data_IF_269403953494
#
_entry.id   IF_269403953494
#
_cell.length_a   1.000
_cell.length_b   1.000
_cell.length_c   1.000
_cell.angle_alpha   90.00
_cell.angle_beta   90.00
_cell.angle_gamma   90.00
#
_symmetry.space_group_name_H-M   'P 1'
#
loop_
_entity.id
_entity.type
_entity.pdbx_description
1 polymer ?
#
# COMPACT_ATOMS: atom_id res chain seq x y z
N UNK A 1 -10.35 31.79 27.67
CA UNK A 1 -11.07 30.76 27.50
C UNK A 1 -12.33 31.04 26.30
N UNK A 2 -12.32 32.44 25.53
CA UNK A 2 -13.46 32.77 24.72
C UNK A 2 -12.94 33.03 23.05
N UNK A 3 -12.43 32.87 22.86
CA UNK A 3 -11.33 32.53 21.24
C UNK A 3 -11.44 31.43 20.61
N UNK A 4 -11.96 30.38 21.23
CA UNK A 4 -11.76 28.92 20.52
C UNK A 4 -13.09 28.41 20.12
N UNK A 5 -14.71 29.18 20.68
CA UNK A 5 -15.55 28.81 20.03
C UNK A 5 -15.98 29.20 18.52
N UNK A 6 -15.93 30.60 18.57
CA UNK A 6 -15.79 31.29 17.21
C UNK A 6 -15.15 30.17 15.92
N UNK A 7 -14.57 29.53 15.89
CA UNK A 7 -13.83 28.95 14.83
C UNK A 7 -14.81 27.60 14.35
N UNK A 8 -15.31 26.91 15.77
CA UNK A 8 -15.84 25.86 15.39
C UNK A 8 -17.48 26.00 14.61
N UNK A 9 -18.31 26.93 14.59
CA UNK A 9 -19.31 27.20 14.27
C UNK A 9 -19.07 27.67 12.72
N UNK A 10 -18.26 28.05 12.18
CA UNK A 10 -18.00 28.36 10.87
C UNK A 10 -17.58 27.04 9.91
N UNK A 11 -17.24 26.10 10.65
CA UNK A 11 -16.70 24.68 10.20
C UNK A 11 -18.33 24.22 9.52
N UNK A 12 -19.05 23.90 10.57
CA UNK A 12 -20.09 23.12 10.54
C UNK A 12 -21.05 23.54 9.80
N UNK A 13 -20.96 24.87 9.28
CA UNK A 13 -21.84 25.93 8.16
C UNK A 13 -21.59 25.49 7.01
N UNK A 14 -20.24 25.09 6.85
CA UNK A 14 -20.26 24.74 5.20
C UNK A 14 -19.91 23.28 4.75
N UNK A 15 -19.87 22.48 5.63
CA UNK A 15 -20.05 20.67 5.33
C UNK A 15 -21.56 20.69 5.43
N UNK A 16 -22.55 21.61 5.24
CA UNK A 16 -23.84 21.11 4.84
C UNK A 16 -24.63 21.89 3.90
N UNK A 17 -23.75 21.85 2.85
CA UNK A 17 -24.32 22.29 1.55
C UNK A 17 -23.26 21.92 0.22
N UNK A 18 -23.92 20.68 0.13
CA UNK A 18 -23.61 19.51 -1.11
C UNK A 18 -24.25 17.70 -0.65
N UNK A 19 -25.37 17.61 -0.74
CA UNK A 19 -25.45 16.94 -0.83
C UNK A 19 -27.38 16.71 -0.99
N UNK A 20 -27.61 16.86 -2.40
CA UNK A 20 -29.26 16.57 -2.52
C UNK A 20 -29.14 15.50 -3.97
N UNK A 21 -29.30 14.23 -3.20
CA UNK A 21 -29.41 13.07 -4.35
C UNK A 21 -30.93 13.51 -4.69
N UNK A 22 -31.01 13.52 -5.96
CA UNK A 22 -32.40 13.53 -6.89
C UNK A 22 -32.70 11.87 -6.98
N UNK A 23 -33.37 11.52 -7.17
CA UNK A 23 -34.13 10.22 -7.72
C UNK A 23 -33.66 10.25 -9.23
N UNK A 24 -32.99 9.68 -10.29
CA UNK A 24 -33.31 9.34 -11.51
C UNK A 24 -33.46 7.69 -11.85
N UNK A 25 -34.55 7.18 -11.30
CA UNK A 25 -35.21 6.00 -11.88
C UNK A 25 -34.79 5.57 -13.40
N UNK A 26 -33.33 5.82 -13.86
CA UNK A 26 -33.79 4.97 -15.45
C UNK A 26 -33.45 3.70 -15.58
N UNK A 27 -35.06 3.20 -16.04
CA UNK A 27 -35.69 2.32 -16.76
C UNK A 27 -34.29 1.50 -17.97
N UNK A 28 -33.52 0.75 -17.51
CA UNK A 28 -33.33 -0.01 -18.50
C UNK A 28 -33.97 -0.41 -19.48
N UNK A 29 -34.60 -0.50 -20.34
CA UNK A 29 -35.22 -1.07 -21.70
C UNK A 29 -34.17 -1.56 -22.41
N UNK A 30 -33.96 -2.65 -22.54
CA UNK A 30 -33.06 -3.67 -23.74
C UNK A 30 -32.96 -2.96 -25.00
N UNK A 31 -32.06 -2.34 -25.55
CA UNK A 31 -32.01 -1.88 -26.75
C UNK A 31 -31.39 -3.03 -27.25
N UNK A 32 -31.83 -3.71 -28.46
CA UNK A 32 -31.44 -4.39 -29.26
C UNK A 32 -30.91 -3.38 -30.35
N UNK A 33 -29.31 -3.82 -30.89
CA UNK A 33 -28.67 -3.04 -31.19
C UNK A 33 -28.57 -3.42 -32.87
N UNK A 34 -29.73 -2.62 -33.62
CA UNK A 34 -30.39 -3.46 -35.01
C UNK A 34 -29.18 -2.11 -35.80
N UNK A 35 -27.90 -2.75 -36.23
CA UNK A 35 -27.24 -2.15 -37.12
C UNK A 35 -27.92 -2.26 -38.40
N UNK A 36 -28.35 -0.90 -39.14
CA UNK A 36 -29.30 -0.57 -40.03
C UNK A 36 -28.18 0.03 -40.80
N UNK A 37 -27.18 -1.45 -41.49
CA UNK A 37 -26.45 -1.09 -42.68
C UNK A 37 -27.03 0.05 -43.67
N UNK A 38 -26.61 1.14 -43.74
CA UNK A 38 -26.54 2.03 -44.88
C UNK A 38 -25.15 1.90 -45.59
N UNK A 39 -25.53 0.63 -46.78
CA UNK A 39 -24.89 0.79 -48.21
C UNK A 39 -23.66 0.95 -48.31
N UNK A 40 -22.66 1.72 -47.03
CA UNK A 40 -21.08 1.35 -48.01
C UNK A 40 -20.46 0.23 -47.19
N UNK A 41 -20.13 -1.05 -47.60
CA UNK A 41 -19.65 -1.85 -47.51
C UNK A 41 -17.92 -1.63 -47.84
N UNK A 42 -17.33 -1.40 -46.25
CA UNK A 42 -16.43 -1.24 -46.36
C UNK A 42 -15.62 -3.06 -46.25
N UNK A 43 -15.59 -3.16 -47.15
CA UNK A 43 -15.12 -4.69 -47.42
C UNK A 43 -13.66 -4.39 -46.73
N UNK A 44 -13.42 -5.02 -45.46
CA UNK A 44 -12.48 -5.13 -45.04
C UNK A 44 -11.80 -6.34 -45.42
N UNK A 45 -10.64 -5.97 -46.41
CA UNK A 45 -9.87 -6.93 -47.11
C UNK A 45 -8.79 -7.13 -46.21
N UNK A 46 -9.61 -8.29 -45.44
CA UNK A 46 -8.66 -8.94 -44.51
C UNK A 46 -8.36 -9.92 -44.53
N UNK A 47 -7.69 -11.10 -44.22
CA UNK A 47 -7.93 -12.19 -44.01
C UNK A 47 -9.09 -12.75 -43.34
N UNK A 48 -10.05 -13.63 -43.40
CA UNK A 48 -10.89 -14.38 -42.19
C UNK A 48 -10.45 -14.96 -41.15
N UNK A 49 -9.00 -15.59 -41.29
CA UNK A 49 -8.46 -16.24 -40.36
C UNK A 49 -7.91 -15.23 -39.22
N UNK A 50 -7.27 -13.96 -39.75
CA UNK A 50 -6.31 -13.23 -38.87
C UNK A 50 -7.84 -12.48 -38.19
N UNK A 51 -9.18 -12.44 -38.94
CA UNK A 51 -10.10 -11.87 -38.18
C UNK A 51 -10.63 -12.70 -36.77
N UNK A 52 -10.46 -13.93 -37.29
CA UNK A 52 -11.24 -15.22 -35.86
C UNK A 52 -9.67 -15.11 -35.13
N UNK A 53 -8.71 -14.82 -35.02
CA UNK A 53 -7.33 -14.64 -34.23
C UNK A 53 -7.59 -13.60 -33.70
N UNK A 54 -7.81 -12.21 -34.04
CA UNK A 54 -8.62 -11.14 -33.30
C UNK A 54 -9.47 -11.22 -32.43
N UNK A 55 -11.02 -11.89 -33.45
CA UNK A 55 -12.40 -11.56 -32.34
C UNK A 55 -11.60 -12.78 -31.10
N UNK A 56 -11.10 -14.39 -31.23
CA UNK A 56 -10.76 -14.61 -30.27
C UNK A 56 -9.78 -14.11 -29.16
N UNK A 57 -8.76 -13.23 -29.54
CA UNK A 57 -7.78 -12.42 -28.60
C UNK A 57 -8.68 -11.79 -27.79
N UNK A 58 -9.94 -10.99 -28.77
CA UNK A 58 -10.88 -9.75 -27.93
C UNK A 58 -12.08 -10.45 -27.01
N UNK A 59 -12.45 -11.80 -27.14
CA UNK A 59 -12.90 -12.65 -26.16
C UNK A 59 -12.28 -12.93 -24.78
N UNK A 60 -11.15 -13.92 -25.02
CA UNK A 60 -10.42 -14.08 -23.82
C UNK A 60 -9.55 -12.84 -23.36
N UNK A 61 -9.59 -11.59 -23.89
CA UNK A 61 -9.65 -10.34 -23.05
C UNK A 61 -10.54 -9.63 -22.09
N UNK A 62 -11.74 -9.81 -22.76
CA UNK A 62 -13.02 -9.35 -22.05
C UNK A 62 -13.43 -10.65 -20.96
N UNK A 63 -13.03 -12.01 -21.25
CA UNK A 63 -13.20 -12.53 -19.93
C UNK A 63 -11.89 -12.53 -19.03
N UNK A 64 -10.88 -12.49 -19.06
CA UNK A 64 -10.20 -12.17 -17.74
C UNK A 64 -10.30 -9.82 -17.44
N UNK A 65 -10.88 -9.65 -18.43
CA UNK A 65 -11.23 -8.78 -17.47
C UNK A 65 -12.82 -9.20 -16.46
N UNK A 66 -13.50 -9.39 -16.91
CA UNK A 66 -14.64 -9.93 -16.10
C UNK A 66 -13.99 -10.37 -15.08
N UNK A 67 -13.30 -11.72 -15.21
CA UNK A 67 -12.71 -12.58 -13.87
C UNK A 67 -12.02 -11.40 -12.57
N UNK A 68 -11.07 -10.77 -13.09
CA UNK A 68 -10.34 -9.83 -12.20
C UNK A 68 -11.36 -9.11 -11.92
N UNK A 69 -12.29 -7.87 -12.23
CA UNK A 69 -13.30 -7.46 -11.41
C UNK A 69 -13.85 -8.14 -10.49
N UNK A 70 -14.63 -9.37 -10.66
CA UNK A 70 -15.04 -9.65 -9.97
C UNK A 70 -14.00 -10.99 -8.44
N UNK A 71 -13.19 -10.77 -8.89
CA UNK A 71 -12.15 -10.94 -8.24
C UNK A 71 -11.27 -9.96 -7.26
N UNK A 72 -11.89 -8.89 -7.38
CA UNK A 72 -11.22 -7.47 -6.95
C UNK A 72 -10.94 -7.59 -5.47
N UNK A 73 -12.22 -7.77 -4.49
CA UNK A 73 -12.54 -7.91 -3.41
C UNK A 73 -12.77 -9.35 -2.85
N UNK A 74 -12.14 -10.23 -1.74
CA UNK A 74 -11.05 -10.02 -1.63
C UNK A 74 -10.03 -10.44 -2.81
N UNK A 75 -9.11 -9.56 -2.95
CA UNK A 75 -7.97 -9.98 -4.11
C UNK A 75 -7.30 -11.38 -4.31
N UNK A 76 -8.28 -12.20 -5.38
CA UNK A 76 -7.83 -13.34 -5.89
C UNK A 76 -7.64 -13.54 -6.94
N UNK A 77 -7.05 -12.62 -8.10
CA UNK A 77 -7.19 -12.30 -9.04
C UNK A 77 -6.39 -13.53 -10.11
N UNK A 78 -4.74 -13.12 -9.28
CA UNK A 78 -3.91 -14.21 -9.93
C UNK A 78 -4.55 -15.73 -10.15
N UNK A 79 -4.86 -16.67 -9.18
CA UNK A 79 -5.13 -17.53 -9.14
C UNK A 79 -6.42 -17.94 -9.52
N UNK A 80 -7.24 -17.01 -9.36
CA UNK A 80 -8.97 -17.24 -10.30
C UNK A 80 -8.69 -16.66 -11.70
N UNK A 81 -7.68 -16.53 -12.33
CA UNK A 81 -8.03 -15.60 -13.38
C UNK A 81 -6.80 -16.41 -14.57
N UNK A 82 -5.71 -17.12 -13.52
CA UNK A 82 -4.28 -17.52 -14.39
C UNK A 82 -4.99 -18.17 -15.69
N UNK A 83 -5.73 -18.44 -15.60
CA UNK A 83 -6.25 -19.38 -17.44
C UNK A 83 -6.88 -18.50 -18.29
N UNK A 84 -7.48 -17.68 -18.21
CA UNK A 84 -8.15 -16.49 -19.07
C UNK A 84 -6.84 -15.34 -19.41
N UNK A 85 -5.56 -15.03 -18.35
CA UNK A 85 -4.96 -14.66 -18.75
C UNK A 85 -3.98 -15.67 -19.66
N UNK A 86 -3.51 -16.39 -19.20
CA UNK A 86 -2.85 -17.60 -20.65
C UNK A 86 -3.57 -16.95 -21.74
N UNK A 87 -4.78 -17.29 -21.91
CA UNK A 87 -5.26 -17.55 -23.35
C UNK A 87 -5.29 -16.53 -23.80
N UNK A 88 -5.70 -15.44 -23.51
CA UNK A 88 -5.29 -14.01 -23.78
C UNK A 88 -3.93 -13.34 -24.44
N UNK A 89 -2.77 -14.21 -23.17
CA UNK A 89 -1.53 -13.47 -23.72
C UNK A 89 -1.32 -14.67 -24.76
N UNK A 90 -1.53 -16.05 -24.85
CA UNK A 90 -1.54 -16.92 -26.27
C UNK A 90 -1.96 -16.19 -27.54
N UNK A 91 -3.06 -15.77 -27.52
CA UNK A 91 -3.56 -15.45 -28.24
C UNK A 91 -2.99 -14.30 -29.10
N UNK A 92 -2.65 -13.16 -28.10
CA UNK A 92 -2.05 -12.11 -28.51
C UNK A 92 -0.66 -12.24 -29.21
N UNK A 93 0.46 -13.87 -28.92
CA UNK A 93 1.45 -14.10 -29.33
C UNK A 93 1.08 -14.83 -30.71
N UNK A 94 0.05 -15.26 -31.08
CA UNK A 94 -0.33 -15.78 -32.10
C UNK A 94 -0.69 -14.56 -33.00
N UNK A 95 -1.66 -13.99 -32.96
CA UNK A 95 -1.94 -12.04 -33.71
C UNK A 95 -0.67 -11.83 -33.70
N UNK A 96 0.22 -11.83 -33.07
CA UNK A 96 1.80 -11.56 -33.61
C UNK A 96 2.34 -12.12 -34.37
N UNK A 97 2.83 -12.97 -34.43
CA UNK A 97 3.49 -14.06 -35.53
C UNK A 97 2.29 -14.85 -36.47
N UNK A 98 1.27 -14.64 -36.76
CA UNK A 98 0.21 -15.31 -37.99
C UNK A 98 0.47 -14.16 -39.34
N UNK A 99 0.51 -15.38 -39.88
CA UNK A 99 0.51 -15.20 -41.63
C UNK A 99 -0.64 -16.12 -42.45
N UNK A 100 -1.19 -15.29 -42.58
CA UNK A 100 -2.43 -15.64 -44.01
C UNK A 100 -2.34 -15.43 -44.93
N UNK A 101 -2.30 -15.72 -46.27
CA UNK A 101 -1.63 -15.90 -48.03
C UNK A 101 -0.99 -14.39 -48.03
N UNK A 102 0.12 -14.84 -47.49
CA UNK A 102 1.02 -13.67 -46.98
C UNK A 102 0.82 -12.71 -46.44
N UNK A 103 0.37 -12.32 -45.84
CA UNK A 103 -0.31 -11.25 -45.25
C UNK A 103 -0.87 -11.30 -43.66
N UNK A 104 0.50 -10.32 -42.83
CA UNK A 104 0.83 -10.39 -41.33
C UNK A 104 -0.77 -9.82 -40.63
N UNK A 105 -1.28 -10.59 -39.99
CA UNK A 105 -2.47 -9.95 -38.89
C UNK A 105 -1.77 -8.80 -38.22
N UNK A 106 -0.52 -8.92 -37.44
CA UNK A 106 -0.08 -7.70 -36.99
C UNK A 106 0.19 -6.51 -37.53
N UNK A 107 0.48 -6.31 -39.44
CA UNK A 107 0.51 -5.33 -39.81
C UNK A 107 -0.79 -4.85 -40.05
N UNK A 108 -1.84 -5.94 -40.08
CA UNK A 108 -3.17 -5.21 -40.11
C UNK A 108 -3.57 -4.75 -38.85
N UNK A 109 -3.76 -5.32 -37.57
CA UNK A 109 -4.06 -4.63 -36.47
C UNK A 109 -3.76 -4.17 -35.31
N UNK A 110 -2.22 -4.18 -35.97
CA UNK A 110 -1.10 -3.40 -34.76
C UNK A 110 -0.77 -2.23 -35.43
N UNK A 111 -0.51 -1.27 -35.18
CA UNK A 111 0.14 0.09 -35.98
C UNK A 111 -0.57 0.60 -37.38
N UNK A 112 -1.83 0.47 -37.30
CA UNK A 112 -2.19 1.19 -38.34
C UNK A 112 -2.90 2.52 -38.28
N UNK A 113 -3.45 2.64 -37.18
CA UNK A 113 -4.03 3.31 -36.25
C UNK A 113 -3.59 4.46 -35.14
N UNK A 114 -3.55 5.71 -34.73
CA UNK A 114 -2.63 6.50 -33.61
C UNK A 114 -3.46 5.88 -32.50
N UNK A 115 -4.82 5.07 -32.68
CA UNK A 115 -5.13 4.59 -31.12
C UNK A 115 -4.19 3.21 -30.62
N UNK A 116 -3.94 2.68 -31.84
CA UNK A 116 -3.93 1.15 -31.62
C UNK A 116 -4.57 0.41 -30.36
N UNK A 117 -5.51 0.35 -30.97
CA UNK A 117 -6.55 -0.15 -29.38
C UNK A 117 -6.39 -1.44 -29.13
N UNK A 118 -5.65 -2.49 -29.95
CA UNK A 118 -5.47 -3.74 -29.53
C UNK A 118 -4.33 -3.74 -28.73
N UNK A 119 -3.12 -2.96 -29.19
CA UNK A 119 -2.02 -2.75 -28.53
C UNK A 119 -2.28 -1.74 -26.95
N UNK A 120 -3.01 -1.28 -26.91
CA UNK A 120 -3.77 -0.83 -25.77
C UNK A 120 -4.11 -1.43 -24.67
N UNK A 121 -5.04 -1.88 -25.18
CA UNK A 121 -6.27 -3.23 -24.22
C UNK A 121 -5.05 -4.41 -23.70
N UNK A 122 -3.94 -4.84 -24.57
CA UNK A 122 -3.21 -5.96 -24.56
C UNK A 122 -2.05 -4.89 -22.96
N UNK A 123 -1.43 -4.13 -23.52
CA UNK A 123 -0.82 -3.57 -22.17
C UNK A 123 -0.94 -3.11 -21.00
N UNK A 124 -2.69 -2.33 -21.02
CA UNK A 124 -3.49 -2.32 -19.92
C UNK A 124 -3.73 -3.55 -19.11
N UNK A 125 -3.97 -5.33 -19.44
CA UNK A 125 -4.32 -5.95 -19.09
C UNK A 125 -3.10 -6.63 -18.70
N UNK A 126 -2.16 -6.04 -19.30
CA UNK A 126 -0.42 -7.05 -18.54
C UNK A 126 0.02 -6.22 -17.81
N UNK A 127 -0.37 -4.81 -17.09
CA UNK A 127 -0.06 -4.18 -16.52
C UNK A 127 -1.56 -4.33 -15.42
N UNK A 128 -2.14 -5.15 -15.28
CA UNK A 128 -2.82 -5.88 -13.97
C UNK A 128 -2.42 -6.82 -13.78
N UNK A 129 -2.48 -7.95 -14.60
CA UNK A 129 -1.45 -9.17 -14.12
C UNK A 129 -0.12 -8.56 -13.72
N UNK A 130 0.80 -7.62 -13.73
CA UNK A 130 2.23 -7.29 -13.84
C UNK A 130 1.88 -6.70 -11.92
N UNK A 131 1.35 -5.96 -11.87
CA UNK A 131 1.11 -4.64 -10.48
C UNK A 131 0.63 -5.79 -9.67
N UNK A 132 -0.08 -6.74 -10.07
CA UNK A 132 -0.48 -8.25 -9.43
C UNK A 132 0.96 -8.98 -8.68
N UNK A 133 1.77 -8.69 -9.20
CA UNK A 133 2.96 -9.57 -9.18
C UNK A 133 2.71 -11.05 -9.47
N UNK A 134 1.53 -11.57 -10.15
CA UNK A 134 0.72 -12.40 -10.12
C UNK A 134 2.00 -13.66 -10.86
N UNK A 135 2.98 -12.80 -11.85
CA UNK A 135 4.01 -14.28 -11.89
C UNK A 135 4.80 -14.94 -10.86
N UNK A 136 4.68 -14.17 -9.82
CA UNK A 136 5.41 -15.18 -8.40
C UNK A 136 4.78 -15.73 -7.92
N UNK A 137 3.53 -15.30 -7.98
CA UNK A 137 2.47 -17.18 -7.48
C UNK A 137 3.04 -18.32 -8.35
N UNK A 138 3.74 -18.31 -9.81
CA UNK A 138 3.88 -19.46 -10.09
C UNK A 138 5.09 -19.76 -10.83
N UNK A 139 5.27 -20.89 -10.67
CA UNK A 139 6.24 -21.42 -12.08
C UNK A 139 6.51 -21.52 -13.41
N UNK A 140 7.03 -20.91 -13.80
CA UNK A 140 6.49 -20.91 -15.96
C UNK A 140 7.19 -21.83 -16.46
N UNK A 141 6.61 -22.90 -17.22
CA UNK A 141 7.78 -24.30 -17.52
C UNK A 141 7.14 -24.14 -19.09
N UNK A 142 8.04 -24.26 -19.99
CA UNK A 142 7.26 -24.07 -21.21
C UNK A 142 6.10 -23.19 -21.79
N UNK A 143 5.90 -22.09 -20.74
CA UNK A 143 4.63 -21.22 -20.37
C UNK A 143 3.46 -21.53 -20.02
N UNK A 144 3.72 -22.96 -19.76
CA UNK A 144 2.50 -22.85 -18.34
C UNK A 144 2.89 -22.95 -17.07
N UNK A 145 1.54 -22.01 -16.62
CA UNK A 145 2.01 -22.03 -15.34
C UNK A 145 1.48 -22.98 -14.35
N UNK A 146 2.61 -23.60 -13.20
CA UNK A 146 2.34 -24.33 -11.84
C UNK A 146 2.05 -23.81 -10.70
N UNK A 147 1.21 -23.72 -9.99
CA UNK A 147 1.66 -23.33 -8.85
C UNK A 147 3.05 -23.29 -7.87
N UNK A 148 3.92 -22.45 -7.41
CA UNK A 148 4.86 -22.63 -6.51
C UNK A 148 4.65 -23.22 -5.36
N UNK A 149 5.57 -23.87 -4.60
CA UNK A 149 5.42 -24.97 -3.60
C UNK A 149 5.25 -24.17 -2.31
N UNK A 150 5.66 -22.68 -2.58
CA UNK A 150 5.57 -21.33 -1.41
C UNK A 150 4.29 -21.14 -1.00
N UNK A 151 3.42 -20.96 -2.26
CA UNK A 151 2.52 -20.45 -2.86
C UNK A 151 1.29 -21.44 -2.13
N UNK A 152 1.61 -23.12 -2.42
CA UNK A 152 0.90 -24.11 -1.93
C UNK A 152 0.85 -23.86 -0.12
N UNK A 153 2.19 -23.72 0.01
CA UNK A 153 2.22 -24.04 1.84
C UNK A 153 1.13 -22.54 2.20
N UNK A 154 1.44 -21.42 2.01
CA UNK A 154 1.02 -20.26 1.95
C UNK A 154 -0.70 -21.02 2.62
N UNK A 155 -1.21 -21.23 1.05
CA UNK A 155 -2.44 -21.10 1.79
C UNK A 155 -2.89 -22.47 2.08
N UNK A 156 -2.42 -23.61 2.42
CA UNK A 156 -2.79 -24.20 3.67
C UNK A 156 -2.68 -23.43 4.78
N UNK A 157 -1.63 -22.99 5.43
CA UNK A 157 -1.36 -22.36 6.46
C UNK A 157 -2.53 -21.52 7.27
N UNK A 158 -2.92 -20.57 5.72
CA UNK A 158 -3.88 -19.28 5.72
C UNK A 158 -5.64 -20.32 5.91
N UNK A 159 -5.36 -21.21 5.28
CA UNK A 159 -7.06 -21.86 5.67
C UNK A 159 -6.77 -22.66 6.90
N UNK A 160 -5.89 -23.40 7.47
CA UNK A 160 -5.62 -23.67 8.56
C UNK A 160 -5.81 -22.83 10.06
N UNK A 161 -5.14 -21.37 9.61
CA UNK A 161 -5.80 -20.18 10.63
C UNK A 161 -7.04 -19.81 10.84
N UNK A 162 -7.23 -19.76 9.09
CA UNK A 162 -9.27 -19.31 8.93
C UNK A 162 -10.13 -20.54 9.53
N UNK A 163 -9.68 -21.61 9.48
CA UNK A 163 -10.36 -22.80 10.42
C UNK A 163 -10.43 -22.82 11.67
N UNK A 164 -8.76 -22.63 12.21
CA UNK A 164 -8.77 -22.49 13.76
C UNK A 164 -9.74 -21.24 14.09
N UNK A 165 -9.52 -19.96 14.00
CA UNK A 165 -10.34 -19.31 14.26
C UNK A 165 -11.89 -18.88 13.98
N UNK A 166 -12.39 -19.81 12.84
CA UNK A 166 -14.08 -20.12 12.67
C UNK A 166 -14.30 -21.06 13.76
N UNK A 167 -13.23 -22.23 14.27
CA UNK A 167 -14.22 -22.93 15.76
C UNK A 167 -13.98 -22.47 16.69
N UNK A 168 -13.23 -21.29 17.05
CA UNK A 168 -13.04 -21.03 18.31
C UNK A 168 -13.98 -19.54 18.48
N UNK A 169 -14.26 -18.83 17.74
CA UNK A 169 -14.87 -17.81 16.83
C UNK A 169 -16.73 -17.95 17.78
N UNK A 170 -16.37 -18.02 19.31
CA UNK A 170 -17.88 -18.63 19.86
C UNK A 170 -17.88 -17.17 20.67
N UNK A 171 -19.36 -16.07 20.27
CA UNK A 171 -19.73 -15.52 20.60
C UNK A 171 -20.20 -14.90 22.46
N UNK A 172 -20.20 -15.83 23.11
CA UNK A 172 -20.60 -15.83 24.48
C UNK A 172 -18.88 -16.32 25.26
N UNK A 173 -18.31 -17.05 24.71
CA UNK A 173 -16.54 -16.79 25.09
C UNK A 173 -15.02 -17.31 23.98
N UNK A 174 -15.18 -16.25 23.60
CA UNK A 174 -14.00 -16.44 22.50
C UNK A 174 -12.63 -16.49 23.03
N UNK A 175 -11.80 -17.60 23.13
CA UNK A 175 -11.21 -18.14 23.34
C UNK A 175 -9.79 -18.18 22.07
N UNK A 176 -10.79 -17.68 20.77
CA UNK A 176 -9.56 -17.35 19.47
C UNK A 176 -8.51 -17.24 19.76
N UNK A 177 -7.93 -16.26 20.51
CA UNK A 177 -6.38 -15.53 20.73
C UNK A 177 -5.18 -17.16 21.35
N UNK A 178 -6.08 -17.75 22.45
CA UNK A 178 -5.16 -18.21 22.93
C UNK A 178 -4.97 -19.77 22.09
N UNK A 179 -6.32 -20.33 21.41
CA UNK A 179 -6.16 -21.36 21.02
C UNK A 179 -5.26 -21.21 19.48
N UNK A 180 -5.26 -20.40 18.81
CA UNK A 180 -4.60 -20.15 17.39
C UNK A 180 -3.82 -19.43 17.18
N UNK A 181 -3.58 -19.04 18.67
CA UNK A 181 -1.83 -17.66 18.73
C UNK A 181 -0.88 -18.85 17.22
N UNK A 182 -0.86 -20.05 18.34
CA UNK A 182 0.56 -20.23 17.35
C UNK A 182 0.29 -20.57 15.94
N UNK A 183 -0.83 -21.38 15.56
CA UNK A 183 -1.25 -21.39 14.43
C UNK A 183 -0.80 -20.00 13.31
N UNK A 184 -1.31 -18.89 13.54
CA UNK A 184 -0.80 -17.80 13.78
C UNK A 184 0.20 -17.38 13.22
N UNK A 185 1.05 -17.18 14.22
CA UNK A 185 2.30 -17.07 14.41
C UNK A 185 3.29 -17.81 13.40
N UNK A 186 2.80 -19.04 13.14
CA UNK A 186 3.45 -19.66 12.19
C UNK A 186 3.18 -19.21 10.66
N UNK A 187 2.15 -18.88 10.34
CA UNK A 187 1.50 -18.29 9.46
C UNK A 187 2.32 -16.99 9.41
N UNK A 188 2.06 -15.95 10.05
CA UNK A 188 3.31 -14.86 10.07
C UNK A 188 4.49 -14.90 9.81
N UNK A 189 5.35 -16.21 10.68
CA UNK A 189 6.53 -16.27 10.03
C UNK A 189 6.91 -16.78 9.11
N UNK A 190 5.96 -17.07 8.39
CA UNK A 190 5.94 -18.18 6.92
C UNK A 190 6.37 -17.03 6.05
N UNK A 191 5.46 -16.34 6.07
CA UNK A 191 4.87 -15.11 4.78
C UNK A 191 6.46 -14.29 5.14
N UNK A 192 6.78 -13.89 6.64
CA UNK A 192 7.98 -13.21 6.51
C UNK A 192 9.37 -13.72 5.50
N UNK A 193 9.37 -15.13 5.29
CA UNK A 193 10.00 -15.73 4.77
C UNK A 193 9.95 -15.44 3.15
N UNK A 194 8.66 -15.37 2.87
CA UNK A 194 8.35 -15.11 1.24
C UNK A 194 8.45 -13.52 0.86
N UNK A 195 8.96 -12.60 2.12
CA UNK A 195 9.57 -11.04 1.28
C UNK A 195 10.85 -11.01 1.75
N UNK A 196 11.54 -10.29 0.73
CA UNK A 196 12.84 -9.77 0.97
C UNK A 196 12.39 -8.62 1.97
N UNK A 197 11.44 -7.79 2.20
CA UNK A 197 11.31 -7.15 2.81
C UNK A 197 10.37 -7.19 3.93
N UNK A 198 10.57 -6.69 5.46
CA UNK A 198 9.90 -6.26 6.31
C UNK A 198 8.28 -6.10 6.30
N UNK A 199 8.08 -5.65 4.88
CA UNK A 199 6.91 -4.97 4.95
C UNK A 199 5.99 -6.01 3.47
N UNK A 200 6.55 -7.03 3.68
CA UNK A 200 5.65 -7.39 1.97
C UNK A 200 5.41 -6.90 0.88
N UNK A 201 6.21 -6.36 -0.07
CA UNK A 201 5.83 -5.59 -1.09
C UNK A 201 6.99 -5.90 -2.71
N UNK A 202 8.33 -6.63 -2.00
CA UNK A 202 8.82 -6.45 -3.38
C UNK A 202 8.89 -8.24 -4.46
N UNK A 203 8.34 -9.01 -3.43
CA UNK A 203 8.32 -10.30 -3.98
C UNK A 203 7.32 -11.03 -3.71
N UNK A 204 6.13 -10.37 -3.41
CA UNK A 204 4.94 -11.51 -3.19
C UNK A 204 3.94 -11.28 -4.10
N UNK A 205 3.26 -12.51 -4.57
CA UNK A 205 1.88 -12.18 -5.07
C UNK A 205 0.50 -11.47 -4.62
N UNK A 206 -0.15 -10.61 -4.98
CA UNK A 206 -0.88 -9.64 -4.67
C UNK A 206 -1.69 -10.61 -4.07
N UNK A 207 -2.41 -11.94 -3.95
CA UNK A 207 -3.50 -12.85 -3.91
C UNK A 207 -2.79 -13.14 -2.30
N UNK A 208 -2.04 -13.27 -1.91
CA UNK A 208 -0.58 -13.84 -0.66
C UNK A 208 -0.91 -12.17 0.10
N UNK A 209 -0.65 -11.00 -0.06
CA UNK A 209 0.11 -10.32 0.61
C UNK A 209 -2.06 -9.43 1.45
N UNK A 210 -2.81 -9.89 0.32
CA UNK A 210 -3.85 -9.44 0.59
C UNK A 210 -5.10 -9.91 1.26
N UNK A 211 -4.38 -11.55 1.39
CA UNK A 211 -4.77 -12.51 2.32
C UNK A 211 -4.03 -12.75 3.64
N UNK A 212 -2.82 -12.26 3.71
CA UNK A 212 -2.16 -11.89 5.08
C UNK A 212 -2.68 -10.66 5.56
N UNK A 213 -2.78 -9.53 4.69
CA UNK A 213 -3.22 -8.44 5.28
C UNK A 213 -4.58 -8.31 6.01
N UNK A 214 -5.52 -9.17 5.48
CA UNK A 214 -6.91 -9.19 5.60
C UNK A 214 -6.95 -10.24 7.30
N UNK A 215 -5.89 -11.21 7.13
CA UNK A 215 -5.77 -12.21 8.36
C UNK A 215 -5.51 -11.32 9.68
N UNK A 216 -4.44 -10.92 9.40
CA UNK A 216 -3.91 -9.64 10.11
C UNK A 216 -4.36 -8.53 10.74
N UNK A 217 -5.39 -8.02 9.92
CA UNK A 217 -6.57 -6.96 10.06
C UNK A 217 -7.59 -7.95 11.22
N UNK A 218 -8.27 -8.53 10.81
CA UNK A 218 -9.02 -9.72 11.63
C UNK A 218 -8.19 -9.98 12.83
N UNK A 219 -7.42 -10.79 13.24
CA UNK A 219 -6.49 -11.05 14.21
C UNK A 219 -6.29 -9.71 15.03
N UNK A 220 -6.06 -8.23 14.45
CA UNK A 220 -5.46 -7.48 15.36
C UNK A 220 -7.00 -6.61 15.99
N UNK A 221 -7.78 -6.19 14.97
CA UNK A 221 -8.50 -5.21 15.15
C UNK A 221 -9.84 -6.34 15.48
N UNK A 222 -10.23 -7.12 14.81
CA UNK A 222 -11.72 -7.94 14.81
C UNK A 222 -11.68 -8.68 16.47
N UNK A 223 -10.40 -9.60 16.61
CA UNK A 223 -10.30 -10.49 17.53
C UNK A 223 -9.75 -9.69 18.57
N UNK A 224 -9.51 -8.36 18.48
CA UNK A 224 -8.47 -7.81 19.41
C UNK A 224 -7.67 -8.45 20.13
N UNK A 225 -6.54 -9.75 19.75
CA UNK A 225 -5.47 -10.45 20.16
C UNK A 225 -4.38 -9.79 19.92
N UNK A 226 -3.50 -8.67 19.77
CA UNK A 226 -2.91 -8.21 19.96
C UNK A 226 -2.51 -6.82 21.07
N UNK A 227 -3.34 -7.46 22.45
CA UNK A 227 -3.70 -6.50 23.65
C UNK A 227 -2.07 -6.64 24.54
N UNK A 228 -1.25 -7.46 23.83
CA UNK A 228 -0.20 -7.62 24.58
C UNK A 228 0.93 -6.69 24.74
N UNK A 229 0.94 -5.68 23.27
CA UNK A 229 1.56 -4.32 22.92
C UNK A 229 0.90 -3.02 24.26
N UNK A 230 0.42 -3.17 25.18
CA UNK A 230 -0.39 -1.95 25.30
C UNK A 230 0.44 -2.24 27.47
N UNK A 231 1.17 -3.18 27.82
CA UNK A 231 1.84 -3.21 28.82
C UNK A 231 3.31 -2.20 29.05
N UNK A 232 3.94 -2.56 28.31
CA UNK A 232 5.18 -1.34 27.72
C UNK A 232 5.39 -0.51 27.80
N UNK A 233 4.10 0.13 27.47
CA UNK A 233 4.20 1.81 27.16
C UNK A 233 4.61 2.87 28.29
N UNK A 234 3.76 2.23 29.84
CA UNK A 234 4.15 2.75 31.00
C UNK A 234 5.30 3.32 31.19
N UNK A 235 6.02 1.96 31.21
CA UNK A 235 6.86 1.44 31.66
C UNK A 235 8.46 2.69 31.14
N UNK A 236 8.13 2.16 29.29
CA UNK A 236 8.77 3.35 28.55
C UNK A 236 8.66 4.67 28.96
N UNK A 237 7.28 5.18 28.60
CA UNK A 237 7.34 6.55 29.34
C UNK A 237 7.73 6.87 30.26
N UNK A 238 7.38 6.21 31.70
CA UNK A 238 7.97 6.52 32.70
C UNK A 238 9.63 6.39 32.56
N UNK A 239 10.29 6.05 32.38
CA UNK A 239 11.85 5.70 31.76
C UNK A 239 12.47 6.89 31.39
N UNK A 240 11.58 7.40 29.89
CA UNK A 240 11.66 8.51 29.10
C UNK A 240 11.69 9.86 29.97
N UNK A 241 10.73 9.87 30.72
CA UNK A 241 10.87 10.95 31.61
C UNK A 241 11.91 11.45 32.64
N UNK A 242 12.26 9.96 33.36
CA UNK A 242 13.37 10.17 34.27
C UNK A 242 14.40 11.13 33.53
N UNK A 243 14.89 10.25 32.24
CA UNK A 243 16.09 10.36 31.03
C UNK A 243 16.15 12.03 31.36
N UNK A 244 14.90 12.46 30.83
CA UNK A 244 14.36 13.66 30.02
C UNK A 244 14.79 14.70 31.31
N UNK A 245 14.28 13.84 32.71
CA UNK A 245 14.76 15.23 34.12
C UNK A 245 15.92 15.07 34.46
N UNK A 246 17.19 14.21 34.09
CA UNK A 246 18.42 14.09 35.11
C UNK A 246 19.12 15.66 34.23
N UNK A 247 19.27 15.85 33.03
CA UNK A 247 19.52 16.91 32.85
C UNK A 247 19.43 18.98 33.72
N UNK A 248 17.96 18.71 33.67
CA UNK A 248 17.47 19.89 34.49
C UNK A 248 17.73 19.63 36.14
N UNK A 249 17.77 18.27 36.76
CA UNK A 249 18.42 18.16 37.88
C UNK A 249 20.06 18.38 38.12
N UNK A 250 20.60 18.12 36.88
CA UNK A 250 21.83 18.43 37.07
C UNK A 250 22.63 20.14 36.84
N UNK A 251 21.58 20.68 36.23
CA UNK A 251 21.98 22.16 35.75
C UNK A 251 21.56 22.74 37.60
N UNK A 252 20.47 22.29 37.67
CA UNK A 252 19.86 22.61 39.59
C UNK A 252 20.77 22.27 40.40
N UNK A 253 21.71 21.23 40.37
CA UNK A 253 22.71 20.43 41.14
C UNK A 253 24.13 21.68 41.20
N UNK A 254 24.18 21.87 39.48
CA UNK A 254 25.73 22.91 39.43
C UNK A 254 25.03 24.19 39.72
N UNK A 255 23.78 24.48 39.95
CA UNK A 255 23.43 25.96 40.39
C UNK A 255 23.78 26.34 41.45
N UNK A 256 23.06 25.27 42.45
CA UNK A 256 22.96 25.74 43.98
C UNK A 256 24.03 24.46 44.79
N UNK A 257 24.70 23.95 44.54
CA UNK A 257 26.24 22.62 44.51
C UNK A 257 27.04 23.18 43.99
N UNK A 258 27.22 24.17 43.54
CA UNK A 258 28.49 24.11 42.43
C UNK A 258 29.53 24.76 43.45
N UNK A 259 30.61 24.82 43.53
CA UNK A 259 31.58 25.39 44.73
C UNK A 259 31.05 26.72 44.09
N UNK A 260 31.08 27.87 44.98
CA UNK A 260 31.02 29.06 44.84
C UNK A 260 32.52 28.76 44.45
N UNK A 261 32.81 29.19 43.53
CA UNK A 261 34.09 29.96 42.80
C UNK A 261 34.21 31.35 43.56
N UNK A 262 34.94 30.90 44.63
CA UNK A 262 35.53 32.33 45.44
C UNK A 262 36.56 33.14 43.38
N UNK A 263 35.98 33.52 43.43
CA UNK A 263 36.48 34.62 42.27
C UNK A 263 37.73 34.61 42.52
N UNK A 264 39.06 34.40 41.97
CA UNK A 264 40.19 34.24 43.18
C UNK A 264 40.65 35.96 42.90
N UNK A 265 40.83 36.78 43.95
CA UNK A 265 40.84 38.11 43.68
C UNK A 265 41.59 38.76 42.84
N UNK A 266 42.54 38.05 41.77
CA UNK A 266 43.55 38.10 41.23
C UNK A 266 42.92 38.98 39.71
N UNK A 267 41.70 39.10 39.75
CA UNK A 267 41.10 40.31 38.76
C UNK A 267 40.50 41.60 39.32
N UNK A 268 40.96 41.66 40.58
CA UNK A 268 40.64 42.68 41.11
C UNK A 268 41.97 43.53 41.57
N UNK A 269 42.85 43.49 40.24
CA UNK A 269 43.75 44.09 40.06
C UNK A 269 43.62 45.77 39.32
N UNK A 270 43.14 47.19 40.13
CA UNK A 270 42.42 47.72 39.79
C UNK A 270 43.67 48.94 38.69
N UNK A 271 44.08 48.18 37.74
CA UNK A 271 44.81 49.42 36.75
C UNK A 271 43.76 50.73 36.81
N UNK A 272 42.51 50.72 36.75
CA UNK A 272 41.70 52.17 36.79
C UNK A 272 41.79 53.04 38.23
N UNK A 273 42.37 52.70 38.99
CA UNK A 273 42.26 53.13 40.10
C UNK A 273 43.96 54.25 40.34
N UNK A 274 44.80 53.47 40.08
CA UNK A 274 45.85 53.78 39.62
C UNK A 274 46.35 54.73 38.66
N UNK A 275 45.12 54.93 37.68
CA UNK A 275 45.42 55.85 36.69
C UNK A 275 44.89 57.08 37.49
N UNK A 276 43.66 57.03 37.88
CA UNK A 276 42.92 58.28 38.54
C UNK A 276 44.08 58.42 39.49
N UNK A 277 44.59 57.79 40.34
CA UNK A 277 46.02 58.66 41.59
C UNK A 277 46.93 59.32 40.73
N UNK A 278 47.20 58.62 39.68
CA UNK A 278 48.48 59.41 38.64
C UNK A 278 47.98 60.81 38.38
N UNK A 279 46.64 60.53 37.81
CA UNK A 279 45.72 61.94 37.21
C UNK A 279 45.92 63.04 38.40
N UNK A 280 45.12 62.73 39.71
CA UNK A 280 44.78 63.77 40.90
C UNK A 280 46.57 64.26 40.98
N UNK A 281 47.13 63.16 41.43
CA UNK A 281 48.92 63.86 42.05
C UNK A 281 49.60 64.91 40.85
N UNK A 282 48.97 65.01 39.35
CA UNK A 282 49.46 65.88 38.47
C UNK A 282 48.63 66.97 38.75
N UNK A 283 47.60 67.41 38.70
CA UNK A 283 47.07 68.33 39.47
C UNK A 283 47.17 69.22 40.76
N UNK A 284 47.53 68.58 41.75
CA UNK A 284 48.39 68.97 42.89
C UNK A 284 49.50 69.93 43.18
N UNK A 285 50.23 70.05 41.69
CA UNK A 285 51.99 70.38 42.00
C UNK A 285 51.95 71.95 40.71
N UNK A 286 50.72 72.03 40.70
CA UNK A 286 50.34 73.55 39.81
C UNK A 286 49.57 74.48 40.50
N UNK A 287 49.70 74.60 41.86
CA UNK A 287 49.60 75.82 42.50
C UNK A 287 50.81 75.93 43.57
#
# INVERSE_FOLDING_TARGET
>A
MFKFCVLFVIISIFVKLEANPENDDIYYSQSQVILRDNGIRYSSSYPSQCFEILKEFAENASNFTLCTILHARPITLCEKCIKDYVKFRDKYKELLVAVVNGTSCKSIFLSQDRLNAVQEYHDNILSVWDKGNCNDCYNWTLGIPSLKSTTIDFYRMSNDTKDCISKYNDPDNSEVCNKCMQIYEELDEFYKTLSSDSIGVDSVCMDIVDSMNATRSTWSKTLNCCNLRRTPEVVFLSCAGIISFLPILYYITVRYCGPIRDLPNVLKQSRFKQTILRGLSIESRSD
#
